data_IF_751617293570
#
_entry.id   IF_751617293570
#
_cell.length_a   1.000
_cell.length_b   1.000
_cell.length_c   1.000
_cell.angle_alpha   90.00
_cell.angle_beta   90.00
_cell.angle_gamma   90.00
#
_symmetry.space_group_name_H-M   'P 1'
#
loop_
_entity.id
_entity.type
_entity.pdbx_description
1 polymer ?
#
# COMPACT_ATOMS: atom_id res chain seq x y z
N UNK A 1 -14.09 3.24 16.89
CA UNK A 1 -12.67 3.35 15.97
C UNK A 1 -12.01 1.64 16.02
N UNK A 2 -12.25 0.95 14.39
CA UNK A 2 -11.22 -0.12 14.65
C UNK A 2 -10.27 -0.24 14.83
N UNK A 3 -9.30 -0.72 15.54
CA UNK A 3 -8.13 -1.03 16.10
C UNK A 3 -7.24 -1.43 14.37
N UNK A 4 -6.30 -1.00 14.42
CA UNK A 4 -4.89 -1.54 13.71
C UNK A 4 -4.85 -3.11 13.44
N UNK A 5 -4.76 -3.74 12.96
CA UNK A 5 -4.55 -5.20 13.25
C UNK A 5 -2.96 -5.41 13.44
N UNK A 6 -2.62 -6.47 14.82
CA UNK A 6 -1.79 -6.93 15.13
C UNK A 6 -0.58 -6.53 13.34
N UNK A 7 -0.95 -7.41 12.23
CA UNK A 7 -0.26 -7.75 11.03
C UNK A 7 -0.02 -6.19 10.47
N UNK A 8 -0.92 -5.26 10.45
CA UNK A 8 -0.73 -4.07 9.89
C UNK A 8 0.54 -3.09 10.90
N UNK A 9 0.24 -3.47 12.32
CA UNK A 9 1.47 -2.85 13.19
C UNK A 9 2.61 -3.32 12.61
N UNK A 10 2.64 -4.32 12.12
CA UNK A 10 4.33 -4.88 11.93
C UNK A 10 4.73 -4.79 10.61
N UNK A 11 3.70 -4.71 9.71
CA UNK A 11 3.89 -3.98 8.66
C UNK A 11 4.37 -2.35 8.44
N UNK A 12 3.73 -1.56 9.04
CA UNK A 12 4.28 -0.10 9.63
C UNK A 12 5.65 -0.36 10.61
N UNK A 13 5.81 -0.98 11.30
CA UNK A 13 7.06 -1.23 12.10
C UNK A 13 8.17 -1.16 11.15
N UNK A 14 7.97 -2.08 10.15
CA UNK A 14 9.08 -2.30 8.99
C UNK A 14 9.14 -1.32 8.07
N UNK A 15 7.92 -0.73 7.80
CA UNK A 15 8.13 0.13 7.08
C UNK A 15 8.77 1.82 7.29
N UNK A 16 8.81 1.85 8.52
CA UNK A 16 9.35 3.18 9.44
C UNK A 16 10.90 2.64 9.15
N UNK A 17 11.09 1.41 9.36
CA UNK A 17 12.44 1.20 9.83
C UNK A 17 13.06 1.25 8.50
N UNK A 18 12.44 0.78 7.31
CA UNK A 18 13.25 1.18 5.78
C UNK A 18 13.18 2.48 5.58
N UNK A 19 12.06 3.57 5.73
CA UNK A 19 12.25 4.72 5.32
C UNK A 19 12.94 5.56 6.64
N UNK A 20 13.68 5.08 7.81
CA UNK A 20 14.85 5.37 8.29
C UNK A 20 16.15 5.47 8.13
N UNK A 21 16.07 4.55 7.06
CA UNK A 21 17.36 3.81 6.81
C UNK A 21 17.22 4.46 4.59
N UNK A 22 16.61 4.91 4.15
CA UNK A 22 16.21 5.25 2.83
C UNK A 22 17.43 6.11 2.62
N UNK A 23 18.08 6.80 1.52
CA UNK A 23 19.28 6.83 0.73
C UNK A 23 20.27 7.35 1.86
N UNK A 24 20.10 6.41 2.91
CA UNK A 24 21.55 5.83 3.26
C UNK A 24 22.74 5.06 3.16
N UNK A 25 22.56 4.12 1.88
CA UNK A 25 22.58 3.43 0.83
C UNK A 25 22.66 3.71 -0.26
N UNK A 26 23.62 2.87 -1.66
CA UNK A 26 23.26 3.38 -2.78
C UNK A 26 22.25 2.76 -2.63
N UNK A 27 21.21 3.22 -4.56
CA UNK A 27 20.27 3.00 -4.40
C UNK A 27 20.20 1.33 -4.95
N UNK A 28 21.13 1.07 -6.09
CA UNK A 28 21.50 -0.42 -5.90
C UNK A 28 21.37 -1.47 -4.95
N UNK A 29 22.22 -1.02 -3.84
CA UNK A 29 22.67 -1.60 -2.45
C UNK A 29 21.33 -1.68 -1.69
N UNK A 30 20.11 -0.60 -1.68
CA UNK A 30 19.51 -0.59 -1.06
C UNK A 30 18.24 -1.62 -1.80
N UNK A 31 18.67 -1.43 -3.37
CA UNK A 31 16.97 -2.37 -4.02
C UNK A 31 18.06 -4.34 -3.72
N UNK A 32 19.00 -4.29 -3.44
CA UNK A 32 19.50 -5.36 -3.65
C UNK A 32 19.51 -5.96 -2.29
N UNK A 33 19.25 -5.58 -1.21
CA UNK A 33 19.19 -5.67 -0.02
C UNK A 33 17.33 -5.94 0.25
N UNK A 34 16.75 -4.84 -0.03
CA UNK A 34 15.50 -4.95 -0.15
C UNK A 34 14.92 -6.47 -0.72
N UNK A 35 15.09 -6.81 -1.79
CA UNK A 35 15.06 -8.01 -2.77
C UNK A 35 14.95 -9.37 -2.20
N UNK A 36 16.94 -9.31 -1.73
CA UNK A 36 17.13 -10.03 -1.40
C UNK A 36 16.08 -10.84 0.42
N UNK A 37 15.53 -9.67 0.97
CA UNK A 37 14.79 -9.44 2.18
C UNK A 37 13.33 -10.39 1.81
N UNK A 38 12.77 -9.84 1.01
CA UNK A 38 11.48 -10.12 0.35
C UNK A 38 11.07 -11.75 -0.37
N UNK A 39 12.70 -12.08 -0.81
CA UNK A 39 13.07 -13.43 -1.42
C UNK A 39 13.29 -14.40 -0.38
N UNK A 40 13.81 -13.84 0.71
CA UNK A 40 14.40 -15.08 1.85
C UNK A 40 13.11 -15.49 2.80
N UNK A 41 12.43 -13.84 3.00
CA UNK A 41 11.98 -14.21 4.39
C UNK A 41 10.39 -14.64 4.66
N UNK A 42 9.80 -15.64 5.42
CA UNK A 42 8.64 -16.16 5.64
C UNK A 42 7.55 -15.47 6.56
N UNK A 43 8.08 -14.50 7.44
CA UNK A 43 7.44 -13.72 7.75
C UNK A 43 6.38 -12.49 6.91
N UNK A 44 5.41 -12.83 7.00
CA UNK A 44 4.11 -12.50 6.09
C UNK A 44 4.55 -10.50 5.88
N UNK A 45 4.09 -10.20 7.67
CA UNK A 45 4.42 -8.91 7.53
C UNK A 45 5.31 -7.92 6.86
N UNK A 46 6.36 -8.82 7.28
CA UNK A 46 8.49 -8.23 6.70
C UNK A 46 8.06 -8.23 5.20
N UNK A 47 7.55 -9.37 4.50
CA UNK A 47 7.26 -9.67 3.34
C UNK A 47 6.73 -9.03 2.34
N UNK A 48 5.88 -8.37 3.31
CA UNK A 48 4.80 -7.37 2.87
C UNK A 48 5.27 -6.04 2.49
N UNK A 49 5.86 -5.41 3.79
CA UNK A 49 6.59 -3.92 3.75
C UNK A 49 8.05 -4.24 2.53
N UNK A 50 8.57 -5.49 2.68
CA UNK A 50 9.59 -5.16 1.50
C UNK A 50 9.35 -5.26 0.16
N UNK A 51 8.08 -6.04 0.07
CA UNK A 51 7.53 -6.06 -1.19
C UNK A 51 7.02 -4.71 -2.02
N UNK A 52 5.94 -4.05 -0.87
CA UNK A 52 5.34 -2.54 -1.62
C UNK A 52 6.66 -1.65 -1.30
N UNK A 53 7.76 -2.14 -0.37
CA UNK A 53 9.01 -0.75 -0.65
C UNK A 53 9.79 -0.67 -1.93
N UNK A 54 9.77 -2.18 -2.65
CA UNK A 54 10.77 -2.35 -3.38
C UNK A 54 10.04 -2.41 -4.70
N UNK A 55 8.60 -1.95 -4.73
CA UNK A 55 7.63 -2.20 -5.80
C UNK A 55 7.62 -0.62 -6.36
N UNK A 56 7.65 0.30 -5.55
CA UNK A 56 7.86 1.17 -5.64
C UNK A 56 9.48 2.39 -5.43
N UNK A 57 10.30 1.68 -5.13
CA UNK A 57 11.78 1.60 -5.92
C UNK A 57 11.83 2.32 -7.12
N UNK A 58 12.75 3.75 -7.48
CA UNK A 58 12.83 4.02 -8.97
C UNK A 58 13.93 3.60 -9.71
N UNK A 59 15.32 2.65 -8.93
CA UNK A 59 16.10 2.38 -9.42
C UNK A 59 16.24 0.66 -8.93
N UNK A 60 17.26 0.47 -9.27
CA UNK A 60 17.95 -0.72 -8.53
C UNK A 60 17.37 -2.02 -8.42
N UNK A 61 16.37 -2.03 -9.17
CA UNK A 61 15.28 -3.48 -8.84
C UNK A 61 15.10 -3.82 -10.70
N UNK A 62 15.16 -5.16 -11.30
CA UNK A 62 14.58 -5.44 -12.30
C UNK A 62 13.25 -5.65 -13.18
N UNK A 63 13.55 -5.79 -13.86
CA UNK A 63 12.13 -5.82 -14.50
C UNK A 63 11.02 -6.99 -13.77
N UNK A 64 12.03 -8.19 -14.15
CA UNK A 64 11.69 -9.47 -13.31
C UNK A 64 11.17 -9.56 -11.89
N UNK A 65 12.41 -9.06 -11.14
CA UNK A 65 12.15 -8.39 -9.46
C UNK A 65 10.75 -7.85 -9.26
N UNK A 66 10.46 -6.67 -10.52
CA UNK A 66 9.50 -5.88 -10.05
C UNK A 66 8.47 -6.56 -10.22
N UNK A 67 8.26 -7.61 -11.39
CA UNK A 67 7.00 -8.44 -11.44
C UNK A 67 6.79 -9.50 -10.53
N UNK A 68 7.56 -9.55 -9.77
CA UNK A 68 7.50 -10.66 -9.15
C UNK A 68 6.85 -10.10 -7.76
N UNK A 69 7.62 -8.97 -7.07
CA UNK A 69 6.65 -8.11 -6.02
C UNK A 69 4.97 -8.08 -6.80
N UNK A 70 4.84 -7.41 -7.64
CA UNK A 70 3.52 -7.54 -8.32
C UNK A 70 2.73 -8.89 -7.90
N UNK A 71 3.29 -9.75 -8.75
CA UNK A 71 2.58 -10.87 -8.46
C UNK A 71 2.30 -11.38 -6.91
N UNK A 72 3.21 -10.82 -6.34
CA UNK A 72 2.68 -11.58 -4.47
C UNK A 72 1.77 -10.13 -3.54
N UNK A 73 2.21 -9.44 -4.36
CA UNK A 73 1.16 -7.44 -3.81
C UNK A 73 -0.47 -7.72 -4.11
N UNK A 74 -0.57 -8.23 -6.01
CA UNK A 74 -1.79 -7.93 -6.44
C UNK A 74 -3.25 -8.99 -5.35
N UNK A 75 -2.64 -10.36 -5.05
CA UNK A 75 -3.78 -11.34 -5.08
C UNK A 75 -3.95 -10.73 -3.34
N UNK A 76 -3.23 -9.68 -2.78
CA UNK A 76 -3.08 -9.26 -0.88
C UNK A 76 -3.48 -7.18 -1.31
N UNK A 77 -4.07 -6.95 -2.29
CA UNK A 77 -4.26 -5.80 -2.58
C UNK A 77 -4.87 -5.07 -1.58
N UNK A 78 -5.65 -5.22 -1.00
CA UNK A 78 -6.02 -4.51 0.42
C UNK A 78 -5.36 -4.61 1.97
N UNK A 79 -4.09 -5.65 1.94
CA UNK A 79 -3.32 -5.30 3.13
C UNK A 79 -1.98 -3.89 2.61
N UNK A 80 -1.95 -4.39 1.06
CA UNK A 80 -1.23 -3.26 -0.03
C UNK A 80 -1.78 -1.91 0.13
N UNK A 81 -3.14 -1.70 0.03
CA UNK A 81 -3.38 -0.02 -0.27
C UNK A 81 -3.54 0.35 1.62
N UNK A 82 -4.37 -0.75 2.86
CA UNK A 82 -4.33 -0.53 4.17
C UNK A 82 -2.82 0.29 4.58
N UNK A 83 -1.49 -0.39 3.83
CA UNK A 83 -0.33 0.20 4.27
C UNK A 83 -0.21 1.30 3.61
N UNK A 84 -0.49 1.60 2.85
CA UNK A 84 -0.25 2.64 2.18
C UNK A 84 -1.04 4.16 2.43
N UNK A 85 -2.41 3.53 2.97
CA UNK A 85 -3.32 4.35 3.86
C UNK A 85 -2.15 4.81 5.29
N UNK A 86 -1.92 3.60 5.78
CA UNK A 86 -1.04 4.23 7.23
C UNK A 86 0.06 5.06 7.07
N UNK A 87 0.56 4.76 5.81
CA UNK A 87 2.43 5.74 5.25
C UNK A 87 1.20 7.39 5.10
N UNK A 88 0.03 7.32 4.22
CA UNK A 88 -0.11 8.63 3.90
C UNK A 88 0.05 8.86 3.05
N UNK A 89 -0.09 8.01 1.54
CA UNK A 89 0.55 8.05 0.67
C UNK A 89 -0.17 8.11 -1.10
N UNK A 90 -0.86 8.91 -0.77
CA UNK A 90 -1.64 8.63 -2.01
C UNK A 90 -1.80 8.18 -3.51
N UNK A 91 -0.33 8.78 -3.71
CA UNK A 91 0.82 8.59 -5.30
C UNK A 91 0.74 7.54 -5.35
N UNK A 92 1.05 6.25 -4.36
CA UNK A 92 1.57 5.22 -4.34
C UNK A 92 -0.18 4.11 -4.53
N UNK A 93 -0.85 4.62 -3.83
CA UNK A 93 -2.71 4.08 -4.00
C UNK A 93 -3.08 4.19 -5.07
N UNK A 94 -2.39 5.73 -6.08
CA UNK A 94 -3.16 5.52 -7.20
C UNK A 94 -2.43 4.66 -8.27
N UNK A 95 -1.58 4.47 -8.04
CA UNK A 95 -0.58 3.42 -9.17
C UNK A 95 -0.92 2.24 -8.81
N UNK A 96 -1.66 1.67 -7.73
CA UNK A 96 -2.17 0.78 -7.58
C UNK A 96 -3.52 0.46 -8.47
N UNK A 97 -4.66 1.49 -7.79
CA UNK A 97 -5.74 1.74 -8.41
C UNK A 97 -5.93 2.13 -10.42
N UNK A 98 -4.91 2.69 -10.83
CA UNK A 98 -4.67 2.66 -12.30
C UNK A 98 -4.31 1.49 -12.77
N UNK A 99 -3.46 0.42 -11.86
CA UNK A 99 -3.37 -0.55 -12.61
C UNK A 99 -4.22 -2.06 -12.41
N UNK A 100 -5.38 -1.73 -12.27
CA UNK A 100 -6.83 -2.61 -11.70
C UNK A 100 -6.51 -3.31 -10.77
N UNK A 101 -5.73 -2.77 -9.86
CA UNK A 101 -5.87 -4.08 -8.60
C UNK A 101 -7.20 -3.73 -7.66
N UNK A 102 -7.91 -3.14 -8.08
CA UNK A 102 -8.86 -2.79 -6.89
C UNK A 102 -10.18 -2.30 -7.76
N UNK A 103 -11.33 -2.28 -7.14
CA UNK A 103 -12.35 -1.66 -7.74
C UNK A 103 -12.94 -0.99 -6.71
N UNK A 104 -14.76 -0.51 -6.92
CA UNK A 104 -15.45 0.50 -5.95
C UNK A 104 -15.72 -0.08 -4.73
N UNK A 105 -15.59 -1.18 -4.75
CA UNK A 105 -16.08 -2.44 -3.37
C UNK A 105 -15.11 -2.07 -2.79
N UNK A 106 -13.64 -2.12 -3.03
CA UNK A 106 -12.33 -2.15 -2.43
C UNK A 106 -12.61 -0.46 -2.29
N UNK A 107 -12.78 0.37 -2.52
CA UNK A 107 -12.89 1.94 -2.64
C UNK A 107 -13.30 2.34 -1.14
N UNK A 108 -14.53 1.85 -1.10
CA UNK A 108 -15.51 2.40 -0.24
C UNK A 108 -15.51 1.39 1.57
N UNK A 109 -14.09 0.60 1.05
CA UNK A 109 -13.64 0.04 2.52
C UNK A 109 -12.31 0.35 2.52
N UNK A 110 -11.71 0.99 1.69
CA UNK A 110 -10.77 1.93 1.90
C UNK A 110 -10.75 3.57 2.73
N UNK A 111 -11.82 4.09 1.88
CA UNK A 111 -12.00 5.56 2.42
C UNK A 111 -12.76 5.26 3.75
N UNK A 112 -13.46 4.12 4.10
CA UNK A 112 -13.63 3.99 5.89
C UNK A 112 -12.70 3.46 6.42
N UNK A 113 -11.41 3.23 6.44
CA UNK A 113 -10.34 3.17 6.60
C UNK A 113 -9.71 3.74 6.95
N UNK A 114 -8.96 4.84 5.81
CA UNK A 114 -8.58 6.02 5.85
C UNK A 114 -9.34 7.29 6.70
N UNK A 115 -10.05 6.98 6.79
CA UNK A 115 -11.26 7.93 7.81
C UNK A 115 -10.83 7.97 9.38
N UNK A 116 -11.20 6.65 9.50
CA UNK A 116 -11.08 6.05 10.79
C UNK A 116 -9.73 6.13 11.39
N UNK A 117 -8.90 6.02 10.56
CA UNK A 117 -7.09 6.05 10.76
C UNK A 117 -6.62 7.54 10.70
N UNK A 118 -7.59 8.53 10.37
CA UNK A 118 -7.26 10.16 9.88
C UNK A 118 -6.51 10.11 8.96
N UNK A 119 -6.21 9.48 7.85
CA UNK A 119 -5.16 9.54 7.04
C UNK A 119 -5.38 10.45 6.22
N UNK A 120 -5.23 11.81 6.48
CA UNK A 120 -6.09 12.97 5.42
C UNK A 120 -5.77 12.64 3.82
N UNK A 121 -4.30 12.43 3.30
CA UNK A 121 -4.39 12.73 1.99
C UNK A 121 -4.93 11.38 1.35
N UNK A 122 -4.87 10.44 1.68
CA UNK A 122 -5.20 9.09 1.31
C UNK A 122 -6.80 9.24 1.46
N UNK A 123 -7.33 9.87 2.46
CA UNK A 123 -8.85 9.90 2.10
C UNK A 123 -9.59 10.71 1.17
N UNK A 124 -8.75 12.15 1.30
CA UNK A 124 -8.94 12.88 0.11
C UNK A 124 -8.93 12.43 -1.28
N UNK A 125 -7.63 11.75 -2.08
CA UNK A 125 -7.14 11.29 -2.87
C UNK A 125 -8.62 10.10 -3.27
N UNK A 126 -9.08 9.02 -1.78
CA UNK A 126 -9.73 8.13 -2.26
C UNK A 126 -11.46 8.48 -2.44
N UNK A 127 -11.59 9.60 -1.72
CA UNK A 127 -13.05 10.29 -2.04
C UNK A 127 -12.96 11.11 -3.82
N UNK A 128 -11.24 11.76 -4.06
CA UNK A 128 -11.37 12.06 -5.47
C UNK A 128 -11.88 10.86 -6.53
N UNK A 129 -11.35 9.96 -6.16
CA UNK A 129 -11.43 8.93 -6.58
C UNK A 129 -12.67 8.31 -7.30
N UNK A 130 -13.37 7.74 -5.89
CA UNK A 130 -14.94 7.13 -5.80
C UNK A 130 -15.79 8.46 -6.50
N UNK A 131 -15.83 9.73 -6.75
CA UNK A 131 -16.56 10.94 -7.24
C UNK A 131 -16.33 11.22 -8.91
N UNK A 132 -15.37 10.55 -8.88
CA UNK A 132 -14.67 11.14 -10.75
C UNK A 132 -15.12 9.61 -11.51
N UNK A 133 -15.49 8.09 -10.57
CA UNK A 133 -15.54 6.84 -11.53
C UNK A 133 -16.93 6.14 -11.38
N UNK A 134 -17.43 6.09 -10.19
CA UNK A 134 -18.10 5.13 -9.65
C UNK A 134 -19.33 6.38 -8.81
N UNK A 135 -19.46 8.09 -8.15
CA UNK A 135 -20.46 8.36 -8.04
C UNK A 135 -20.16 7.79 -6.87
N UNK A 136 -21.30 9.07 -5.63
CA UNK A 136 -22.05 8.48 -4.59
C UNK A 136 -23.38 7.89 -4.82
N UNK A 137 -23.38 6.77 -3.78
CA UNK A 137 -24.78 5.91 -3.84
C UNK A 137 -25.29 6.68 -2.91
N UNK A 138 -26.49 7.56 -2.80
CA UNK A 138 -27.45 7.46 -1.93
C UNK A 138 -28.35 6.90 -1.91
N UNK A 139 -27.64 6.14 -0.24
CA UNK A 139 -28.42 5.32 0.57
C UNK A 139 -29.84 6.12 0.90
N UNK A 140 -31.04 5.67 0.20
CA UNK A 140 -32.08 6.18 0.47
C UNK A 140 -32.42 5.62 1.80
N UNK A 141 -32.12 6.84 2.69
CA UNK A 141 -33.18 7.25 3.81
C UNK A 141 -35.11 7.13 3.92
N UNK A 142 -35.19 5.62 3.82
CA UNK A 142 -36.58 5.73 4.17
C UNK A 142 -36.89 6.39 5.56
N UNK A 143 -37.06 7.67 5.62
CA UNK A 143 -37.76 8.01 7.01
C UNK A 143 -39.38 8.01 7.00
#
# INVERSE_FOLDING_TARGET
MREKSRYQMNVSVVTESLRMRAGKDAPEEEAARVWKKFSETRQEPVKMAMALWGYFLKEGISVQQHQEMAAYLKPRVRNAVEALIEEDEPEKIAVLEQAGWFGEKELDDFIRTARERQKLQALVYLMKEKDAHYGYREEMLEL
#
